data_IF_506398875507
#
_entry.id   IF_506398875507
#
_cell.length_a   1.000
_cell.length_b   1.000
_cell.length_c   1.000
_cell.angle_alpha   90.00
_cell.angle_beta   90.00
_cell.angle_gamma   90.00
#
_symmetry.space_group_name_H-M   'P 1'
#
loop_
_entity.id
_entity.type
_entity.pdbx_description
1 polymer ?
#
# COMPACT_ATOMS: atom_id res chain seq x y z
N UNK A 1 3.06 24.32 4.12
CA UNK A 1 4.23 23.45 5.10
C UNK A 1 2.65 22.54 5.96
N UNK A 2 3.24 21.26 6.56
CA UNK A 2 2.33 20.27 6.65
C UNK A 2 1.67 20.19 8.12
N UNK A 3 0.43 20.83 8.70
CA UNK A 3 0.22 21.66 9.40
C UNK A 3 0.31 20.83 11.15
N UNK A 4 0.23 19.61 10.45
CA UNK A 4 0.18 18.34 11.70
C UNK A 4 1.48 17.58 12.42
N UNK A 5 2.39 18.14 11.69
CA UNK A 5 4.04 17.24 11.50
C UNK A 5 3.42 15.71 10.99
N UNK A 6 2.56 15.51 10.29
CA UNK A 6 2.91 14.06 9.73
C UNK A 6 4.03 13.92 9.36
N UNK A 7 4.45 12.59 9.31
CA UNK A 7 5.62 12.42 8.43
C UNK A 7 5.61 11.86 7.09
N UNK A 8 4.45 11.44 6.85
CA UNK A 8 3.73 10.78 5.27
C UNK A 8 1.94 11.22 5.55
N UNK A 9 1.66 11.87 4.05
CA UNK A 9 0.50 11.78 4.17
C UNK A 9 0.26 11.44 2.50
N UNK A 10 -1.09 10.90 2.38
CA UNK A 10 -1.69 9.95 1.02
C UNK A 10 -2.98 10.97 0.85
N UNK A 11 -2.88 11.72 -0.20
CA UNK A 11 -4.24 12.69 -0.22
C UNK A 11 -4.39 12.51 -1.98
N UNK A 12 -5.75 12.70 -2.13
CA UNK A 12 -6.17 12.37 -3.80
C UNK A 12 -6.11 14.21 -4.13
N UNK A 13 -5.82 13.81 -5.10
CA UNK A 13 -5.40 15.33 -6.53
C UNK A 13 -6.84 15.90 -6.57
N UNK A 14 -7.56 15.12 -6.79
CA UNK A 14 -9.23 15.45 -7.31
C UNK A 14 -10.44 13.97 -6.57
N UNK A 15 -11.60 14.45 -6.38
CA UNK A 15 -12.74 13.71 -6.36
C UNK A 15 -12.53 12.27 -6.86
N UNK A 16 -12.55 10.85 -6.13
CA UNK A 16 -12.43 10.00 -6.09
C UNK A 16 -14.00 8.99 -5.87
N UNK A 17 -14.40 8.21 -6.33
CA UNK A 17 -15.53 7.15 -5.97
C UNK A 17 -15.30 6.47 -4.84
N UNK A 18 -15.78 6.97 -3.92
CA UNK A 18 -16.30 5.88 -2.85
C UNK A 18 -15.34 4.46 -3.08
N UNK A 19 -16.09 3.99 -3.68
CA UNK A 19 -15.91 2.36 -3.93
C UNK A 19 -14.52 2.13 -4.65
N UNK A 20 -13.61 2.77 -5.10
CA UNK A 20 -12.40 2.95 -5.79
C UNK A 20 -11.64 3.41 -4.78
N UNK A 21 -11.73 4.38 -3.49
CA UNK A 21 -10.81 5.01 -3.08
C UNK A 21 -10.97 3.22 -1.74
N UNK A 22 -11.82 3.43 -1.42
CA UNK A 22 -12.71 2.23 -0.72
C UNK A 22 -11.20 0.85 -0.60
N UNK A 23 -11.72 0.36 -2.25
CA UNK A 23 -10.38 -0.61 -2.78
C UNK A 23 -9.26 -0.34 -2.46
N UNK A 24 -8.86 0.96 -2.98
CA UNK A 24 -7.30 1.34 -3.11
C UNK A 24 -6.33 1.35 -1.55
N UNK A 25 -7.19 2.14 -0.67
CA UNK A 25 -6.95 1.84 0.97
C UNK A 25 -6.62 0.38 1.49
N UNK A 26 -7.37 0.04 0.91
CA UNK A 26 -7.31 -1.73 1.16
C UNK A 26 -6.08 -2.41 0.71
N UNK A 27 -6.10 -2.04 -0.65
CA UNK A 27 -4.33 -3.02 -1.40
C UNK A 27 -3.56 -2.22 -0.81
N UNK A 28 -3.62 -0.70 -0.28
CA UNK A 28 -2.23 0.13 0.27
C UNK A 28 -1.96 -0.83 1.78
N UNK A 29 -3.25 -1.45 2.51
CA UNK A 29 -3.28 -1.32 3.81
C UNK A 29 -2.86 -3.02 3.89
N UNK A 30 -2.91 -3.81 2.59
CA UNK A 30 -2.54 -5.37 2.41
C UNK A 30 -1.18 -5.57 2.03
N UNK A 31 -0.71 -4.50 1.43
CA UNK A 31 0.48 -4.43 0.48
C UNK A 31 1.70 -4.20 2.08
N UNK A 32 1.19 -3.17 2.76
CA UNK A 32 1.54 -2.65 3.96
C UNK A 32 1.93 -3.83 5.14
N UNK A 33 0.85 -4.33 5.59
CA UNK A 33 0.93 -5.62 6.29
C UNK A 33 1.18 -6.80 6.10
N UNK A 34 1.24 -6.96 4.56
CA UNK A 34 1.64 -8.40 4.17
C UNK A 34 3.52 -8.01 4.44
N UNK A 35 3.80 -7.04 4.52
CA UNK A 35 5.41 -6.81 4.43
C UNK A 35 5.80 -6.87 5.66
N UNK A 36 5.25 -6.37 6.76
CA UNK A 36 5.52 -6.47 8.04
C UNK A 36 5.47 -8.23 8.88
N UNK A 37 4.70 -8.86 8.16
CA UNK A 37 4.09 -10.09 8.62
C UNK A 37 5.39 -11.11 7.97
N UNK A 38 5.70 -10.98 6.97
CA UNK A 38 6.96 -11.70 6.46
C UNK A 38 8.56 -11.61 7.12
N UNK A 39 8.48 -10.06 8.37
CA UNK A 39 9.35 -9.75 8.90
C UNK A 39 8.92 -10.51 10.65
N UNK A 40 8.07 -11.23 10.72
CA UNK A 40 7.28 -11.45 12.12
C UNK A 40 7.18 -13.21 11.74
N UNK A 41 7.31 -13.64 10.80
CA UNK A 41 7.12 -15.36 10.82
C UNK A 41 5.33 -15.91 10.86
N UNK A 42 4.39 -14.47 11.05
CA UNK A 42 3.30 -15.07 11.43
C UNK A 42 2.41 -15.79 10.20
N UNK A 43 2.86 -16.68 9.59
CA UNK A 43 2.46 -17.27 8.22
C UNK A 43 0.84 -17.34 7.89
N UNK A 44 -0.24 -17.58 9.28
CA UNK A 44 -1.13 -18.28 9.40
C UNK A 44 -2.45 -17.02 9.20
N UNK A 45 -2.27 -16.04 9.49
CA UNK A 45 -2.47 -14.49 9.24
C UNK A 45 -2.94 -14.42 7.94
N UNK A 46 -1.42 -14.29 7.02
CA UNK A 46 -1.72 -13.82 5.72
C UNK A 46 -2.55 -14.77 4.73
N UNK A 47 -2.90 -16.18 4.93
CA UNK A 47 -3.66 -16.68 4.41
C UNK A 47 -5.22 -16.53 4.64
N UNK A 48 -5.33 -16.19 5.61
CA UNK A 48 -7.07 -15.62 5.81
C UNK A 48 -7.31 -14.34 5.25
N UNK A 49 -6.39 -13.41 5.14
CA UNK A 49 -5.98 -12.04 4.00
C UNK A 49 -6.69 -12.63 2.63
N UNK A 50 -5.58 -13.54 1.99
CA UNK A 50 -5.70 -13.89 0.57
C UNK A 50 -7.22 -14.83 0.74
N UNK A 51 -7.53 -15.40 0.72
CA UNK A 51 -8.82 -16.12 1.22
C UNK A 51 -10.13 -14.37 0.58
N UNK A 52 -9.99 -13.63 1.28
CA UNK A 52 -11.08 -11.94 1.02
C UNK A 52 -10.21 -11.73 -0.18
N UNK A 53 -11.47 -12.03 -1.63
CA UNK A 53 -11.25 -12.03 -2.75
C UNK A 53 -11.85 -10.63 -3.21
N UNK A 54 -10.15 -9.66 -3.20
CA UNK A 54 -10.41 -8.61 -3.99
C UNK A 54 -9.96 -9.46 -5.36
N UNK A 55 -11.09 -8.96 -6.57
CA UNK A 55 -10.92 -9.72 -7.84
C UNK A 55 -9.71 -8.73 -8.34
N UNK A 56 -8.11 -8.57 -7.99
CA UNK A 56 -7.48 -7.97 -9.09
C UNK A 56 -6.90 -9.15 -9.89
N UNK A 57 -7.10 -8.18 -11.61
CA UNK A 57 -7.02 -8.86 -12.46
C UNK A 57 -5.28 -9.30 -12.26
N UNK A 58 -4.88 -10.26 -12.78
CA UNK A 58 -3.30 -10.77 -12.52
C UNK A 58 -2.10 -9.99 -13.18
N UNK A 59 -2.07 -8.50 -13.11
CA UNK A 59 -1.15 -7.75 -13.79
C UNK A 59 0.17 -8.32 -13.14
N UNK A 60 0.96 -9.47 -14.37
CA UNK A 60 2.20 -9.76 -14.05
C UNK A 60 3.38 -8.93 -14.03
N UNK A 61 3.23 -7.77 -13.35
CA UNK A 61 4.59 -6.75 -13.45
C UNK A 61 5.48 -7.16 -12.61
N UNK A 62 6.22 -8.52 -12.44
CA UNK A 62 7.65 -8.88 -12.03
C UNK A 62 8.40 -7.73 -12.36
N UNK A 63 8.55 -6.50 -11.92
CA UNK A 63 9.94 -5.84 -12.37
C UNK A 63 11.28 -6.21 -11.33
N UNK A 64 12.24 -7.50 -11.18
CA UNK A 64 13.33 -7.53 -10.44
C UNK A 64 13.86 -6.25 -10.47
N UNK A 65 13.42 -5.45 -9.64
CA UNK A 65 14.47 -4.21 -9.32
C UNK A 65 14.94 -4.81 -8.11
N UNK A 66 16.73 -4.58 -8.67
CA UNK A 66 17.35 -5.42 -7.99
C UNK A 66 17.39 -5.51 -6.32
N UNK A 67 17.60 -6.48 -5.81
CA UNK A 67 17.34 -6.42 -4.25
C UNK A 67 18.53 -5.79 -3.51
N UNK A 68 18.76 -4.34 -2.99
CA UNK A 68 19.39 -3.58 -2.44
C UNK A 68 18.23 -3.97 -1.20
N UNK A 69 18.92 -3.85 0.34
CA UNK A 69 18.44 -4.12 1.17
C UNK A 69 17.53 -3.08 1.76
N UNK A 70 16.38 -2.99 1.38
CA UNK A 70 16.16 -1.87 1.71
C UNK A 70 14.49 -2.15 1.90
N UNK A 71 13.59 -1.90 3.40
CA UNK A 71 12.53 -2.29 3.40
C UNK A 71 11.62 -1.19 2.49
N UNK A 72 10.47 -2.08 2.51
CA UNK A 72 9.76 -1.43 1.61
C UNK A 72 8.56 -0.22 2.10
N UNK A 73 8.96 0.60 1.57
CA UNK A 73 8.52 2.41 2.12
C UNK A 73 6.54 2.53 1.53
N UNK A 74 6.39 3.17 2.23
CA UNK A 74 4.64 2.76 2.05
C UNK A 74 4.21 3.92 0.56
N UNK A 75 5.48 4.36 -0.10
CA UNK A 75 4.94 5.06 -1.39
C UNK A 75 5.37 3.54 -2.69
N UNK A 76 5.50 2.34 -1.75
CA UNK A 76 6.28 0.86 -2.92
C UNK A 76 4.53 0.24 -2.51
N UNK A 77 3.91 0.79 -1.64
CA UNK A 77 2.39 -0.08 -1.34
C UNK A 77 1.57 0.72 -1.66
N UNK A 78 1.83 1.90 -1.81
CA UNK A 78 0.46 3.01 -2.50
C UNK A 78 0.37 3.11 -4.04
N UNK A 79 1.96 2.69 -4.68
CA UNK A 79 2.01 2.76 -6.48
C UNK A 79 1.68 1.30 -6.74
N UNK A 80 1.78 -0.06 -5.72
CA UNK A 80 1.03 -1.28 -6.11
C UNK A 80 -0.39 -1.21 -6.09
N UNK A 81 -0.86 -0.37 -5.05
CA UNK A 81 -2.61 0.13 -5.01
C UNK A 81 -3.05 0.60 -5.47
N UNK A 82 -2.69 1.54 -6.34
CA UNK A 82 -3.20 2.01 -7.97
C UNK A 82 -3.59 1.29 -8.75
N UNK A 83 -3.06 0.17 -9.13
CA UNK A 83 -3.08 -0.74 -9.99
C UNK A 83 -4.53 -1.44 -9.06
N UNK A 84 -4.97 -1.85 -8.10
CA UNK A 84 -6.39 -1.97 -8.03
C UNK A 84 -7.58 -1.40 -7.89
N UNK A 85 -7.68 0.06 -7.90
CA UNK A 85 -8.89 0.94 -8.86
C UNK A 85 -9.16 0.80 -10.22
N UNK A 86 -10.63 0.73 -10.11
CA UNK A 86 -11.25 0.41 -11.26
C UNK A 86 -10.72 1.24 -12.68
N UNK A 87 -10.66 2.22 -12.55
CA UNK A 87 -10.25 3.55 -13.56
C UNK A 87 -8.89 3.67 -13.02
N UNK A 88 -7.94 2.75 -13.80
CA UNK A 88 -6.35 3.32 -13.26
C UNK A 88 -6.06 4.05 -13.50
N UNK A 89 -6.25 4.92 -14.71
CA UNK A 89 -5.46 6.40 -15.07
C UNK A 89 -6.37 7.43 -14.62
N UNK A 90 -7.48 7.84 -13.87
CA UNK A 90 -8.47 8.62 -13.37
C UNK A 90 -8.23 8.62 -12.00
N UNK A 91 -8.69 7.62 -11.43
CA UNK A 91 -9.39 6.94 -9.74
C UNK A 91 -7.79 6.60 -9.25
N UNK A 92 -7.09 5.42 -10.09
CA UNK A 92 -5.22 5.51 -9.79
C UNK A 92 -4.53 6.27 -10.17
N UNK A 93 -4.67 7.62 -10.59
CA UNK A 93 -4.00 8.58 -10.43
C UNK A 93 -3.81 9.63 -9.64
N UNK A 94 -4.75 10.34 -9.10
CA UNK A 94 -5.38 10.70 -8.07
C UNK A 94 -4.54 10.86 -6.93
N UNK A 95 -4.19 9.06 -6.23
CA UNK A 95 -3.69 9.27 -4.93
C UNK A 95 -1.95 9.82 -4.85
N UNK A 96 -1.74 10.73 -4.38
CA UNK A 96 -0.26 11.14 -4.15
C UNK A 96 0.09 11.29 -2.70
N UNK A 97 1.55 10.35 -2.31
CA UNK A 97 2.35 10.81 -1.10
C UNK A 97 2.89 12.15 -1.04
N UNK A 98 2.86 12.49 0.03
CA UNK A 98 3.40 14.25 0.49
C UNK A 98 4.18 14.01 2.10
N UNK A 99 5.06 14.26 1.86
CA UNK A 99 6.48 13.96 3.15
C UNK A 99 7.36 13.07 3.01
N UNK A 100 8.02 12.64 3.82
CA UNK A 100 9.21 11.68 3.76
C UNK A 100 8.90 10.27 3.45
N UNK A 101 9.79 9.84 2.51
CA UNK A 101 9.55 7.78 2.83
C UNK A 101 10.06 7.35 3.55
N UNK A 102 8.76 6.97 4.58
CA UNK A 102 8.43 5.76 5.36
C UNK A 102 8.37 5.02 5.58
N UNK A 103 8.45 3.90 6.27
CA UNK A 103 8.25 2.74 6.99
C UNK A 103 7.81 2.45 8.07
N UNK A 104 6.82 1.30 8.81
CA UNK A 104 6.33 1.42 9.89
C UNK A 104 7.26 0.60 10.81
N UNK A 105 7.67 0.43 11.92
CA UNK A 105 8.24 -0.40 12.93
C UNK A 105 6.83 -1.11 13.95
N UNK A 106 6.88 -1.83 14.21
CA UNK A 106 6.09 -2.29 15.39
C UNK A 106 7.57 -2.47 16.77
N UNK A 107 6.79 -1.89 17.47
CA UNK A 107 7.96 -2.00 19.02
C UNK A 107 7.66 -3.13 19.40
N UNK A 108 8.28 -4.58 19.49
CA UNK A 108 8.38 -5.65 20.17
C UNK A 108 8.55 -5.07 21.83
N UNK A 109 7.00 -5.06 22.26
CA UNK A 109 7.22 -4.47 24.51
C UNK A 109 7.80 -5.62 24.95
N UNK A 110 8.36 -5.31 26.03
CA UNK A 110 9.22 -6.24 26.44
C UNK A 110 8.04 -6.98 27.45
#
# INVERSE_FOLDING_TARGET
MEVAGSPVTIANLWEVTDKDIDRFGKAVFYAWLRERMKLADCSQMVKEFETMKIKGRKGNSRKNVPSSDHRPKIGSSVCGARDSCTLRFLNGASPVCYGVPTGIWIRKDL
#
